data_IF_562720699821
#
_entry.id   IF_562720699821
#
_cell.length_a   1.000
_cell.length_b   1.000
_cell.length_c   1.000
_cell.angle_alpha   90.00
_cell.angle_beta   90.00
_cell.angle_gamma   90.00
#
_symmetry.space_group_name_H-M   'P 1'
#
loop_
_entity.id
_entity.type
_entity.pdbx_description
1 polymer ?
#
# COMPACT_ATOMS: atom_id res chain seq x y z
N UNK A 1 -15.76 2.25 -17.00
CA UNK A 1 -15.23 2.67 -16.15
C UNK A 1 -13.83 1.97 -15.55
N UNK A 2 -12.93 2.21 -16.32
CA UNK A 2 -11.85 1.72 -16.31
C UNK A 2 -10.35 2.30 -14.86
N UNK A 3 -10.56 1.80 -13.92
CA UNK A 3 -9.62 2.02 -13.04
C UNK A 3 -8.35 1.01 -12.59
N UNK A 4 -7.23 2.04 -13.41
CA UNK A 4 -5.64 1.24 -13.45
C UNK A 4 -5.32 0.35 -12.25
N UNK A 5 -5.09 -0.55 -12.28
CA UNK A 5 -4.27 -1.33 -11.22
C UNK A 5 -3.82 -0.73 -10.52
N UNK A 6 -4.24 -1.14 -9.10
CA UNK A 6 -3.20 0.30 -8.07
C UNK A 6 -1.88 -1.13 -7.96
N UNK A 7 -0.75 -0.53 -8.31
CA UNK A 7 0.55 -1.44 -7.67
C UNK A 7 0.93 -1.29 -6.19
N UNK A 8 0.71 -2.73 -5.73
CA UNK A 8 1.14 -3.41 -4.61
C UNK A 8 2.99 -3.66 -4.61
N UNK A 9 3.78 -3.67 -3.30
CA UNK A 9 5.00 -3.95 -3.08
C UNK A 9 5.30 -4.11 -1.93
N UNK A 10 5.68 -5.56 -1.39
CA UNK A 10 5.92 -5.63 -0.20
C UNK A 10 7.51 -6.05 -0.02
N UNK A 11 8.38 -5.05 0.56
CA UNK A 11 9.94 -4.89 1.00
C UNK A 11 10.31 -4.98 2.45
N UNK A 12 11.22 -5.88 2.88
CA UNK A 12 11.70 -5.65 4.11
C UNK A 12 10.74 -5.75 5.35
N UNK A 13 9.40 -5.95 5.34
CA UNK A 13 8.25 -5.62 6.21
C UNK A 13 7.58 -4.43 6.09
N UNK A 14 7.57 -3.57 4.62
CA UNK A 14 6.62 -2.00 4.48
C UNK A 14 6.01 -3.00 3.45
N UNK A 15 4.68 -2.78 3.61
CA UNK A 15 3.48 -2.60 2.33
C UNK A 15 3.04 -1.21 1.38
N UNK A 16 4.15 -0.91 0.43
CA UNK A 16 3.70 0.29 -0.19
C UNK A 16 2.61 -0.10 -0.87
N UNK A 17 1.57 0.83 -1.12
CA UNK A 17 0.51 0.47 -2.67
C UNK A 17 0.61 2.15 -3.09
N UNK A 18 0.81 1.52 -4.27
CA UNK A 18 0.85 3.00 -5.56
C UNK A 18 -0.37 3.38 -6.01
N UNK A 19 -0.42 4.53 -6.12
CA UNK A 19 -2.05 5.14 -6.65
C UNK A 19 -1.56 6.30 -7.84
N UNK A 20 -2.44 5.88 -8.58
CA UNK A 20 -2.48 7.00 -9.82
C UNK A 20 -2.62 8.38 -9.35
N UNK A 21 -3.09 8.68 -8.22
CA UNK A 21 -3.89 10.14 -7.78
C UNK A 21 -4.08 9.95 -6.32
N UNK A 22 -4.02 11.17 -5.57
CA UNK A 22 -4.21 11.10 -4.35
C UNK A 22 -5.69 10.92 -3.91
N UNK A 23 -6.25 11.73 -4.47
CA UNK A 23 -7.69 10.56 -4.31
C UNK A 23 -8.20 9.12 -4.14
N UNK A 24 -7.77 8.76 -5.14
CA UNK A 24 -7.48 7.48 -5.19
C UNK A 24 -6.85 6.53 -4.21
N UNK A 25 -5.75 7.32 -3.93
CA UNK A 25 -4.86 6.97 -2.86
C UNK A 25 -6.01 6.96 -1.40
N UNK A 26 -6.35 8.28 -1.02
CA UNK A 26 -6.95 8.45 -0.02
C UNK A 26 -8.56 7.28 0.55
N UNK A 27 -9.19 7.43 -0.88
CA UNK A 27 -10.54 6.15 -1.12
C UNK A 27 -9.46 4.99 -0.59
N UNK A 28 -8.39 4.45 -1.03
CA UNK A 28 -7.98 2.93 -0.98
C UNK A 28 -7.46 2.91 0.43
N UNK A 29 -6.94 4.02 1.40
CA UNK A 29 -6.68 4.15 2.51
C UNK A 29 -7.56 3.70 3.50
N UNK A 30 -8.83 4.48 3.21
CA UNK A 30 -9.77 4.68 3.86
C UNK A 30 -10.81 3.30 3.87
N UNK A 31 -10.75 3.05 2.89
CA UNK A 31 -11.62 1.55 2.40
C UNK A 31 -10.74 0.27 2.75
N UNK A 32 -9.40 0.35 2.87
CA UNK A 32 -8.45 -0.88 2.41
C UNK A 32 -7.80 -0.94 4.04
N UNK A 33 -7.48 0.62 4.45
CA UNK A 33 -6.59 0.31 5.53
C UNK A 33 -6.73 -0.20 6.77
N UNK A 34 -7.85 -0.38 6.93
CA UNK A 34 -8.59 -1.37 8.47
C UNK A 34 -8.66 -2.74 8.26
N UNK A 35 -9.03 -3.25 6.84
CA UNK A 35 -8.99 -4.49 6.37
C UNK A 35 -7.50 -5.21 6.43
N UNK A 36 -6.49 -4.65 5.77
CA UNK A 36 -5.36 -4.79 6.01
C UNK A 36 -4.67 -4.80 6.80
N UNK A 37 -4.93 -3.56 7.83
CA UNK A 37 -4.33 -3.46 9.13
C UNK A 37 -4.95 -4.62 10.29
N UNK A 38 -6.40 -4.79 10.41
CA UNK A 38 -6.38 -5.63 10.63
C UNK A 38 -5.67 -7.42 10.50
N UNK A 39 -5.74 -7.69 8.82
CA UNK A 39 -5.29 -8.84 8.47
C UNK A 39 -4.00 -9.01 8.62
N UNK A 40 -3.08 -7.85 8.77
CA UNK A 40 -1.44 -7.75 9.01
C UNK A 40 -1.27 -7.75 11.44
N UNK A 41 -2.25 -7.42 11.62
CA UNK A 41 -2.30 -7.55 13.02
C UNK A 41 -3.27 -9.30 13.15
N UNK A 42 -3.73 -9.73 12.44
CA UNK A 42 -4.17 -11.67 12.67
C UNK A 42 -2.94 -11.99 12.14
N UNK A 43 -2.21 -12.14 10.98
CA UNK A 43 -1.37 -12.74 10.53
C UNK A 43 0.03 -12.96 11.61
N UNK A 44 0.30 -11.60 11.55
CA UNK A 44 1.73 -11.37 11.79
C UNK A 44 2.00 -11.01 13.16
N UNK A 45 0.71 -10.21 14.10
CA UNK A 45 0.79 -9.55 15.02
C UNK A 45 1.77 -8.39 15.84
N UNK A 46 2.80 -8.74 16.54
CA UNK A 46 4.00 -7.61 16.64
C UNK A 46 4.94 -7.70 15.41
N UNK A 47 5.10 -8.46 14.38
CA UNK A 47 5.27 -8.35 13.10
C UNK A 47 4.51 -7.81 12.15
N UNK A 48 3.77 -7.27 12.48
CA UNK A 48 3.04 -6.35 11.36
C UNK A 48 3.45 -5.40 10.33
N UNK A 49 3.29 -6.02 8.60
CA UNK A 49 3.82 -4.68 7.96
C UNK A 49 3.76 -3.50 8.08
N UNK A 50 4.68 -2.53 7.80
CA UNK A 50 3.81 -1.25 7.40
C UNK A 50 2.91 -0.81 6.67
N UNK A 51 2.25 0.00 6.91
CA UNK A 51 1.65 0.17 5.75
C UNK A 51 2.20 1.41 4.74
N UNK A 52 2.32 1.53 3.43
CA UNK A 52 3.23 3.10 3.09
C UNK A 52 2.15 3.40 2.15
N UNK A 53 1.54 4.39 1.90
CA UNK A 53 0.69 4.96 0.26
C UNK A 53 1.56 6.09 -0.62
N UNK A 54 1.53 5.47 -1.78
CA UNK A 54 2.31 6.82 -2.30
C UNK A 54 1.67 6.91 -4.12
N UNK A 55 1.62 8.46 -3.81
CA UNK A 55 1.05 8.65 -5.29
C UNK A 55 2.21 8.71 -6.36
N UNK A 56 1.63 7.62 -6.94
CA UNK A 56 2.29 7.99 -8.55
C UNK A 56 2.49 6.34 -9.01
N UNK A 57 3.47 5.82 -10.12
CA UNK A 57 4.11 4.62 -10.24
C UNK A 57 5.47 4.35 -9.76
N UNK A 58 5.58 3.14 -9.54
CA UNK A 58 7.11 3.02 -9.48
C UNK A 58 8.31 3.68 -9.89
N UNK A 59 8.71 4.98 -9.65
CA UNK A 59 9.66 5.76 -10.41
C UNK A 59 10.74 4.47 -9.59
N UNK A 60 11.47 4.11 -10.42
CA UNK A 60 12.40 3.26 -9.73
C UNK A 60 13.40 3.10 -8.85
N UNK A 61 13.42 2.05 -7.69
CA UNK A 61 14.12 1.87 -6.93
C UNK A 61 15.75 2.42 -7.15
N UNK A 62 16.00 3.63 -6.78
CA UNK A 62 17.97 4.20 -7.19
C UNK A 62 18.15 4.01 -5.65
N UNK A 63 18.63 2.60 -5.49
CA UNK A 63 19.52 1.77 -4.80
C UNK A 63 21.21 2.64 -5.20
N UNK A 64 21.42 3.29 -3.77
CA UNK A 64 22.97 4.02 -3.71
C UNK A 64 23.89 2.95 -3.95
#
# INVERSE_FOLDING_TARGET
>A
MWIRPLQAELSDNTLALYAPNRFVLDWVRDKYLNNINGLLNEFCGTDAPQLRFEVGTKAGHPNP
#
